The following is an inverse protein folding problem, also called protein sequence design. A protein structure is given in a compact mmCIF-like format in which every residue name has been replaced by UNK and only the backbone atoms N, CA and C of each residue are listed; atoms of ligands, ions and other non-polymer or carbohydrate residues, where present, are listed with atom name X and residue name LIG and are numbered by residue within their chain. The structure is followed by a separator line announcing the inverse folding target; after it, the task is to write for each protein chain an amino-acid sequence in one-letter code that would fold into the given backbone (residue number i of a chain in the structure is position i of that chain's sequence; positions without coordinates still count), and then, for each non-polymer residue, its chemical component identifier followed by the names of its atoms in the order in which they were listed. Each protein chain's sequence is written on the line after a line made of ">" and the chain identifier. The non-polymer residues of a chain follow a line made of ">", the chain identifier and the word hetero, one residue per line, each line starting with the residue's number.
data_IF_409861822778
#
_entry.id   IF_409861822778
#
_cell.length_a   1.000
_cell.length_b   1.000
_cell.length_c   1.000
_cell.angle_alpha   90.00
_cell.angle_beta   90.00
_cell.angle_gamma   90.00
#
_symmetry.space_group_name_H-M   'P 1'
#
loop_
_entity.id
_entity.type
_entity.pdbx_description
1 polymer ?
#
# COMPACT_ATOMS: atom_id res chain seq x y z
N UNK A 1 -7.90 71.28 0.18
CA UNK A 1 -8.86 71.40 1.18
C UNK A 1 -10.08 70.71 0.24
N UNK A 2 -10.53 69.94 0.66
CA UNK A 2 -12.42 69.02 0.15
C UNK A 2 -12.16 68.31 -1.53
N UNK A 3 -12.28 67.12 -1.19
CA UNK A 3 -13.06 65.96 -0.83
C UNK A 3 -14.41 66.15 -1.51
N UNK A 4 -14.53 64.66 -1.96
CA UNK A 4 -16.02 63.85 -1.73
C UNK A 4 -16.77 63.86 -3.26
N UNK A 5 -17.12 62.51 -3.28
CA UNK A 5 -17.58 62.19 -4.28
C UNK A 5 -17.33 60.88 -5.72
N UNK A 6 -17.41 60.26 -6.02
CA UNK A 6 -18.11 59.29 -5.90
C UNK A 6 -17.20 57.76 -5.61
N UNK A 7 -17.77 57.48 -4.29
CA UNK A 7 -18.14 55.86 -4.27
C UNK A 7 -19.05 55.50 -4.97
N UNK A 8 -19.09 54.78 -5.81
CA UNK A 8 -19.87 53.08 -6.32
C UNK A 8 -19.59 52.85 -7.60
N UNK A 9 -19.46 51.13 -8.06
CA UNK A 9 -19.29 50.35 -9.16
C UNK A 9 -17.77 50.10 -9.21
N UNK A 10 -17.26 48.77 -8.58
CA UNK A 10 -17.74 47.53 -9.41
C UNK A 10 -16.74 46.71 -8.22
N UNK A 11 -17.40 45.97 -7.89
CA UNK A 11 -16.58 44.76 -6.87
C UNK A 11 -17.37 43.57 -8.13
N UNK A 12 -15.97 43.22 -9.09
CA UNK A 12 -16.02 41.86 -9.77
C UNK A 12 -14.55 41.27 -9.23
N UNK A 13 -14.11 40.36 -7.98
CA UNK A 13 -13.47 39.24 -8.03
C UNK A 13 -14.58 38.26 -7.52
N UNK A 14 -15.15 37.51 -8.38
CA UNK A 14 -16.02 36.37 -8.65
C UNK A 14 -15.19 35.21 -7.99
N UNK A 15 -15.42 34.89 -6.56
CA UNK A 15 -15.69 33.89 -6.33
C UNK A 15 -15.09 32.44 -7.09
N UNK A 16 -13.02 32.47 -7.04
CA UNK A 16 -13.39 30.98 -7.12
C UNK A 16 -13.77 29.84 -6.61
N UNK A 17 -14.41 29.61 -7.34
CA UNK A 17 -15.57 28.05 -7.14
C UNK A 17 -14.42 27.38 -6.23
N UNK A 18 -14.14 26.95 -5.26
CA UNK A 18 -13.91 25.43 -4.28
C UNK A 18 -14.94 24.38 -5.09
N UNK A 19 -14.72 23.67 -5.88
CA UNK A 19 -15.13 22.29 -6.40
C UNK A 19 -15.24 21.83 -5.01
N UNK A 20 -15.57 21.93 -3.97
CA UNK A 20 -15.66 20.70 -2.93
C UNK A 20 -16.67 19.84 -3.93
N UNK A 21 -16.41 18.62 -3.66
CA UNK A 21 -16.65 17.73 -4.74
C UNK A 21 -17.79 17.26 -3.21
N UNK A 22 -19.21 17.26 -3.94
CA UNK A 22 -20.62 16.95 -2.96
C UNK A 22 -20.58 15.55 -2.13
N UNK A 23 -19.72 15.73 -0.87
CA UNK A 23 -19.84 14.51 0.08
C UNK A 23 -20.60 14.15 0.10
N UNK A 24 -22.05 14.23 0.05
CA UNK A 24 -23.19 13.80 -0.02
C UNK A 24 -23.33 12.53 -1.15
N UNK A 25 -22.69 12.66 -2.40
CA UNK A 25 -22.67 11.72 -3.67
C UNK A 25 -21.81 11.03 -3.45
N UNK A 26 -20.87 11.25 -2.55
CA UNK A 26 -19.56 10.11 -2.18
C UNK A 26 -20.16 9.34 -1.11
N UNK A 27 -20.90 9.43 -0.21
CA UNK A 27 -21.99 8.70 0.73
C UNK A 27 -23.12 8.20 0.27
N UNK A 28 -23.58 8.40 -1.02
CA UNK A 28 -24.68 7.70 -1.36
C UNK A 28 -24.46 6.19 -2.14
N UNK A 29 -22.87 6.69 -2.88
CA UNK A 29 -22.27 5.41 -3.21
C UNK A 29 -21.96 4.60 -2.19
N UNK A 30 -20.73 4.69 -1.10
CA UNK A 30 -20.73 4.36 -0.18
C UNK A 30 -21.55 3.02 -0.02
N UNK A 31 -22.78 3.71 0.37
CA UNK A 31 -23.90 2.97 0.96
C UNK A 31 -24.36 1.45 0.60
N UNK A 32 -24.09 1.78 -0.67
CA UNK A 32 -24.77 0.86 -2.06
C UNK A 32 -23.58 -0.20 -1.94
N UNK A 33 -22.14 0.49 -2.49
CA UNK A 33 -21.45 -0.54 -2.64
C UNK A 33 -20.97 -1.56 -1.42
N UNK A 34 -20.73 -1.13 -0.16
CA UNK A 34 -20.53 -2.18 1.00
C UNK A 34 -21.57 -3.19 0.93
N UNK A 35 -22.73 -3.44 0.76
CA UNK A 35 -23.69 -4.56 0.68
C UNK A 35 -23.47 -5.35 -0.97
N UNK A 36 -22.95 -4.48 -1.93
CA UNK A 36 -22.56 -5.17 -2.83
C UNK A 36 -21.32 -6.28 -3.14
N UNK A 37 -20.46 -5.73 -2.23
CA UNK A 37 -18.98 -6.31 -2.14
C UNK A 37 -19.11 -7.75 -1.20
N UNK A 38 -19.40 -8.22 -0.03
CA UNK A 38 -19.39 -9.73 0.45
C UNK A 38 -18.94 -10.53 -0.03
N UNK A 39 -17.64 -11.11 0.55
CA UNK A 39 -16.72 -12.14 0.26
C UNK A 39 -17.89 -13.49 0.34
N UNK A 40 -17.72 -14.75 -0.21
CA UNK A 40 -18.50 -15.74 -0.42
C UNK A 40 -17.81 -16.46 0.33
N UNK A 41 -16.34 -16.46 0.78
CA UNK A 41 -15.42 -17.50 1.69
C UNK A 41 -14.20 -16.84 2.68
N UNK A 42 -13.99 -17.65 2.91
CA UNK A 42 -12.52 -17.56 3.88
C UNK A 42 -11.24 -16.71 2.82
N UNK A 43 -11.24 -15.86 2.75
CA UNK A 43 -10.23 -15.29 2.26
C UNK A 43 -10.04 -15.82 0.86
N UNK A 44 -10.14 -15.28 -0.54
CA UNK A 44 -9.30 -15.19 -1.69
C UNK A 44 -8.45 -14.35 -1.81
N UNK A 45 -7.60 -14.19 -1.25
CA UNK A 45 -6.09 -13.88 -0.38
C UNK A 45 -5.57 -15.50 -0.99
N UNK A 46 -5.04 -16.34 0.26
CA UNK A 46 -4.14 -17.49 0.16
C UNK A 46 -3.97 -18.23 -0.79
N UNK A 47 -2.60 -18.10 -0.99
CA UNK A 47 -1.28 -19.08 -1.86
C UNK A 47 -2.30 -20.38 -1.77
N UNK A 48 -1.83 -21.33 -2.28
CA UNK A 48 -2.42 -22.56 -2.15
C UNK A 48 -0.69 -23.40 -1.27
N UNK A 49 -1.61 -24.72 -0.15
CA UNK A 49 -0.37 -24.97 0.12
C UNK A 49 0.46 -26.26 -0.61
N UNK A 50 1.29 -26.36 -0.77
CA UNK A 50 2.13 -27.07 -2.05
C UNK A 50 2.24 -28.44 -1.18
N UNK A 51 1.59 -29.05 0.01
CA UNK A 51 1.39 -29.95 0.42
C UNK A 51 0.20 -31.28 -0.16
N UNK A 52 -0.19 -30.77 -0.63
CA UNK A 52 -1.65 -31.07 -1.47
C UNK A 52 -1.09 -31.23 -2.87
N UNK A 53 -1.93 -32.01 -3.47
CA UNK A 53 -1.66 -32.52 -5.02
C UNK A 53 -2.62 -31.31 -5.89
N UNK A 54 -1.94 -30.21 -6.18
CA UNK A 54 -2.30 -28.85 -7.05
C UNK A 54 -3.05 -29.59 -8.18
N UNK A 55 -4.00 -29.84 -8.20
CA UNK A 55 -4.82 -29.94 -9.72
C UNK A 55 -5.23 -28.91 -9.91
N UNK A 56 -4.99 -28.29 -10.99
CA UNK A 56 -5.33 -26.50 -11.66
C UNK A 56 -5.86 -25.82 -10.71
N UNK A 57 -5.89 -24.71 -11.20
CA UNK A 57 -6.22 -23.20 -10.63
C UNK A 57 -5.06 -22.58 -10.00
N UNK A 58 -4.75 -21.63 -10.20
CA UNK A 58 -5.33 -19.67 -10.88
C UNK A 58 -4.40 -18.85 -10.02
N UNK A 59 -3.63 -18.67 -11.07
CA UNK A 59 -2.65 -16.77 -11.14
C UNK A 59 -3.28 -16.03 -10.59
N UNK A 60 -3.70 -16.00 -9.01
CA UNK A 60 -4.04 -15.12 -8.06
C UNK A 60 -2.85 -14.76 -7.13
N UNK A 61 -2.71 -13.42 -7.15
CA UNK A 61 -1.50 -12.98 -5.95
C UNK A 61 -0.13 -13.29 -6.17
N UNK A 62 0.20 -11.45 -6.12
CA UNK A 62 1.33 -11.33 -6.50
C UNK A 62 1.38 -9.53 -5.79
N UNK A 63 2.40 -10.03 -4.39
CA UNK A 63 3.12 -8.94 -4.36
C UNK A 63 4.22 -8.77 -5.15
N UNK A 64 4.02 -7.42 -5.83
CA UNK A 64 4.97 -7.17 -7.08
C UNK A 64 6.22 -5.86 -6.99
N UNK A 65 7.12 -6.45 -6.38
CA UNK A 65 8.45 -5.52 -6.09
C UNK A 65 8.86 -5.53 -8.07
N UNK A 66 8.84 -4.40 -8.74
CA UNK A 66 10.02 -3.99 -9.26
C UNK A 66 9.54 -3.13 -10.68
N UNK A 67 9.76 -1.82 -11.25
CA UNK A 67 10.06 -1.58 -12.57
C UNK A 67 11.25 -0.69 -12.49
N UNK A 68 12.22 -1.65 -13.17
CA UNK A 68 13.65 -0.53 -13.63
C UNK A 68 13.69 -0.86 -15.27
N UNK A 69 12.94 0.22 -15.96
CA UNK A 69 13.67 0.48 -17.12
C UNK A 69 13.61 1.48 -17.31
N UNK A 70 14.87 1.87 -17.80
CA UNK A 70 15.61 3.12 -18.46
C UNK A 70 15.30 2.66 -19.86
N UNK A 71 14.37 3.41 -20.69
CA UNK A 71 14.84 3.55 -22.03
C UNK A 71 14.14 4.46 -22.65
N UNK A 72 12.61 5.15 -22.31
CA UNK A 72 12.19 6.48 -22.66
C UNK A 72 12.01 7.45 -22.02
N UNK A 73 12.67 8.42 -21.91
CA UNK A 73 12.16 10.27 -21.97
C UNK A 73 10.95 10.49 -20.45
N UNK A 74 10.10 9.81 -20.10
CA UNK A 74 9.61 10.49 -19.58
C UNK A 74 9.68 9.87 -17.26
N UNK A 75 10.18 11.34 -16.74
CA UNK A 75 10.29 11.16 -15.65
C UNK A 75 8.56 10.20 -14.68
N UNK A 76 9.10 10.68 -13.13
CA UNK A 76 7.69 9.85 -12.45
C UNK A 76 6.50 10.50 -12.96
N UNK A 77 5.51 9.82 -13.81
CA UNK A 77 4.11 10.24 -13.54
C UNK A 77 3.43 9.98 -12.69
N UNK A 78 2.89 11.44 -12.99
CA UNK A 78 1.78 11.14 -11.18
C UNK A 78 0.11 10.76 -12.41
N UNK A 79 -0.48 10.09 -11.67
CA UNK A 79 -1.98 9.99 -11.82
C UNK A 79 -2.49 10.92 -12.30
N UNK A 80 -3.06 10.89 -13.34
CA UNK A 80 -4.37 12.28 -13.94
C UNK A 80 -5.47 11.67 -13.12
N UNK A 81 -6.64 11.91 -14.10
CA UNK A 81 -7.92 11.85 -13.10
C UNK A 81 -8.63 10.06 -13.10
N UNK A 82 -7.87 9.59 -13.34
CA UNK A 82 -8.47 8.15 -13.31
C UNK A 82 -7.06 7.16 -12.94
N UNK A 83 -7.21 6.70 -11.30
CA UNK A 83 -6.39 5.92 -11.14
C UNK A 83 -6.13 4.72 -11.31
N UNK A 84 -6.84 4.32 -11.84
CA UNK A 84 -7.56 3.02 -12.11
C UNK A 84 -6.14 2.41 -13.67
N UNK A 85 -6.21 3.98 -14.47
CA UNK A 85 -5.58 3.86 -15.55
C UNK A 85 -3.60 3.62 -15.10
N UNK A 86 -3.39 5.16 -14.19
CA UNK A 86 -2.30 5.06 -13.45
C UNK A 86 -1.91 3.72 -13.16
N UNK A 87 -2.65 2.43 -12.25
CA UNK A 87 -2.09 1.06 -12.19
C UNK A 87 -2.40 0.56 -12.90
N UNK A 88 -2.88 0.46 -14.35
CA UNK A 88 -2.31 -0.20 -15.62
C UNK A 88 -1.29 0.24 -16.22
N UNK A 89 -0.68 1.63 -16.19
CA UNK A 89 0.12 1.90 -16.83
C UNK A 89 1.51 1.52 -16.36
N UNK A 90 1.79 1.00 -14.97
CA UNK A 90 2.49 1.24 -13.77
C UNK A 90 2.75 -0.19 -13.01
N UNK A 91 1.60 -0.87 -12.97
CA UNK A 91 1.58 -2.40 -12.61
C UNK A 91 2.42 -3.66 -13.40
N UNK A 92 2.02 -3.34 -14.96
CA UNK A 92 2.29 -4.30 -15.80
C UNK A 92 3.55 -5.36 -16.14
N UNK A 93 4.51 -4.51 -15.64
CA UNK A 93 6.03 -4.51 -15.60
C UNK A 93 6.59 -4.99 -13.93
N UNK A 94 5.93 -5.74 -13.40
CA UNK A 94 5.75 -5.87 -12.09
C UNK A 94 6.78 -6.97 -12.02
N UNK A 95 7.69 -7.51 -11.41
CA UNK A 95 8.33 -8.77 -10.95
C UNK A 95 7.25 -8.81 -9.45
N UNK A 96 7.21 -10.30 -9.18
CA UNK A 96 6.69 -10.73 -7.97
C UNK A 96 7.75 -10.67 -7.15
N UNK A 97 7.88 -10.56 -5.67
CA UNK A 97 8.57 -11.09 -4.46
C UNK A 97 9.06 -12.74 -4.49
N UNK A 98 7.90 -12.80 -4.45
CA UNK A 98 7.37 -14.66 -4.48
C UNK A 98 7.19 -14.71 -6.14
N UNK A 99 7.93 -15.83 -6.57
CA UNK A 99 7.50 -16.08 -8.11
C UNK A 99 6.56 -16.86 -7.83
N UNK A 100 6.51 -17.82 -6.74
CA UNK A 100 5.61 -18.87 -6.54
C UNK A 100 4.16 -18.78 -5.74
N UNK A 101 3.26 -19.51 -6.00
CA UNK A 101 2.03 -19.77 -6.09
C UNK A 101 1.75 -20.27 -4.44
N UNK A 102 2.77 -20.63 -4.19
CA UNK A 102 2.63 -21.91 -3.04
C UNK A 102 3.92 -21.49 -2.02
N UNK A 103 4.27 -21.42 -0.64
CA UNK A 103 5.35 -22.22 0.39
C UNK A 103 5.03 -22.71 1.07
N UNK A 104 6.37 -23.87 1.38
CA UNK A 104 6.94 -24.55 2.37
C UNK A 104 6.29 -24.46 3.84
N UNK A 105 6.49 -23.38 4.04
CA UNK A 105 5.62 -22.97 5.31
C UNK A 105 5.49 -21.17 5.66
N UNK A 106 4.53 -20.89 6.33
CA UNK A 106 3.57 -20.03 6.74
C UNK A 106 4.25 -18.77 6.56
N UNK A 107 5.99 -19.13 6.98
CA UNK A 107 6.64 -17.53 7.44
C UNK A 107 6.84 -17.23 5.93
N UNK A 108 7.53 -18.17 4.99
CA UNK A 108 7.43 -17.50 3.58
C UNK A 108 6.75 -17.04 2.71
N UNK A 109 5.22 -17.23 3.34
CA UNK A 109 3.84 -16.15 2.81
C UNK A 109 3.97 -14.67 3.03
N UNK A 110 5.15 -14.15 4.15
CA UNK A 110 5.12 -13.17 4.02
C UNK A 110 6.57 -12.13 3.38
N UNK A 111 6.11 -11.43 3.29
CA UNK A 111 6.31 -10.39 1.75
C UNK A 111 7.18 -9.43 2.23
N UNK A 112 8.34 -8.50 1.95
CA UNK A 112 8.79 -7.27 2.04
C UNK A 112 9.74 -7.04 0.85
N UNK A 113 9.94 -6.10 0.85
CA UNK A 113 11.30 -4.82 0.21
C UNK A 113 11.79 -4.05 1.32
N UNK A 114 13.17 -3.40 0.89
CA UNK A 114 13.92 -2.50 1.30
C UNK A 114 14.75 -1.59 -0.05
N UNK A 115 14.35 -0.45 0.23
CA UNK A 115 15.27 0.17 -0.93
C UNK A 115 16.09 1.17 -0.43
N UNK A 116 17.17 0.96 -0.01
CA UNK A 116 17.69 2.69 -0.10
C UNK A 116 18.11 3.11 -1.04
N UNK A 117 18.09 4.61 -1.05
CA UNK A 117 17.52 5.85 -1.95
C UNK A 117 19.32 5.88 -2.60
N UNK A 118 20.00 6.05 -2.11
CA UNK A 118 21.25 5.98 -1.92
C UNK A 118 22.47 5.02 -2.98
N UNK A 119 21.53 3.67 -3.37
CA UNK A 119 21.61 2.27 -3.66
C UNK A 119 21.16 2.72 -5.63
N UNK A 120 20.22 3.31 -5.70
CA UNK A 120 19.79 4.12 -6.80
C UNK A 120 21.16 4.75 -7.70
N UNK A 121 21.41 4.41 -8.98
CA UNK A 121 21.91 4.98 -10.09
C UNK A 121 21.31 6.34 -9.75
N UNK A 122 22.79 7.39 -9.73
CA UNK A 122 22.26 9.02 -9.88
C UNK A 122 22.19 9.34 -11.61
N UNK A 123 22.04 9.89 -11.72
CA UNK A 123 21.98 10.45 -13.14
C UNK A 123 23.39 10.69 -13.53
N UNK A 124 23.73 10.66 -15.00
CA UNK A 124 24.95 10.65 -15.63
C UNK A 124 24.29 11.80 -16.88
N UNK A 125 25.45 11.91 -17.69
CA UNK A 125 25.33 12.90 -19.00
C UNK A 125 24.48 12.01 -19.80
N UNK A 126 24.38 10.56 -19.64
CA UNK A 126 23.42 9.81 -21.11
C UNK A 126 22.29 9.27 -20.52
N UNK A 127 21.96 9.22 -18.86
CA UNK A 127 20.94 8.69 -18.37
C UNK A 127 20.40 8.96 -17.15
N UNK A 128 19.12 9.23 -17.34
CA UNK A 128 18.52 9.65 -15.75
C UNK A 128 18.58 9.02 -14.89
N UNK A 129 18.64 9.89 -13.91
CA UNK A 129 18.67 9.04 -12.08
C UNK A 129 17.81 7.90 -12.20
N UNK A 130 18.00 6.92 -11.56
CA UNK A 130 17.25 5.67 -11.09
C UNK A 130 16.31 5.84 -10.39
N UNK A 131 14.69 5.62 -11.05
CA UNK A 131 13.61 5.55 -10.41
C UNK A 131 13.41 4.38 -9.49
N UNK A 132 12.89 4.60 -8.28
CA UNK A 132 12.03 3.39 -7.68
C UNK A 132 10.15 3.52 -7.79
N UNK A 133 9.93 2.41 -7.74
CA UNK A 133 8.41 1.90 -7.65
C UNK A 133 8.30 0.52 -6.90
N UNK A 134 7.22 0.49 -6.15
CA UNK A 134 6.90 -0.92 -5.64
C UNK A 134 5.29 -0.92 -5.32
N UNK A 135 4.84 -1.50 -4.94
CA UNK A 135 3.26 -1.66 -4.62
C UNK A 135 2.89 -3.13 -4.76
N UNK A 136 1.34 -3.23 -4.32
CA UNK A 136 0.61 -4.46 -4.40
C UNK A 136 -0.60 -4.30 -4.61
N UNK A 137 -1.34 -5.38 -5.15
CA UNK A 137 -2.39 -5.37 -6.24
C UNK A 137 -2.88 -6.59 -5.12
N UNK A 138 -4.31 -7.07 -5.98
CA UNK A 138 -5.37 -7.66 -5.18
C UNK A 138 -5.46 -8.13 -3.90
N UNK A 139 -5.59 -6.64 -3.36
CA UNK A 139 -5.81 -6.78 -1.96
C UNK A 139 -6.98 -7.30 -1.85
N UNK A 140 -7.63 -8.38 -0.78
CA UNK A 140 -8.62 -8.97 -0.40
C UNK A 140 -8.59 -9.42 0.96
N UNK A 141 -8.28 -8.63 1.82
CA UNK A 141 -8.04 -9.07 3.42
C UNK A 141 -6.69 -8.65 3.84
N UNK A 142 -5.61 -8.62 3.07
CA UNK A 142 -4.54 -8.69 3.39
C UNK A 142 -4.20 -7.33 3.98
N UNK A 143 -3.02 -7.11 4.75
CA UNK A 143 -2.65 -6.40 5.30
C UNK A 143 -1.17 -5.77 4.74
N UNK A 144 -0.74 -4.48 4.58
CA UNK A 144 0.47 -4.54 3.81
C UNK A 144 0.95 -3.02 4.93
N UNK A 145 2.23 -2.58 4.93
CA UNK A 145 2.30 -1.69 5.70
C UNK A 145 3.49 -0.95 4.64
N UNK A 146 3.74 0.43 4.69
CA UNK A 146 4.90 1.04 4.35
C UNK A 146 5.94 2.13 5.09
N UNK A 147 7.22 2.24 4.96
CA UNK A 147 7.62 2.86 5.70
C UNK A 147 8.30 3.87 4.80
N UNK A 148 8.48 5.09 4.94
CA UNK A 148 9.07 5.78 3.86
C UNK A 148 9.83 7.08 4.54
N UNK A 149 10.97 7.46 4.46
CA UNK A 149 11.39 8.48 4.51
C UNK A 149 12.48 9.06 3.91
N UNK A 150 13.47 9.92 3.73
CA UNK A 150 14.45 10.45 2.62
C UNK A 150 15.42 9.43 2.42
N UNK A 151 15.60 8.57 3.45
CA UNK A 151 16.45 7.76 3.09
C UNK A 151 16.16 6.27 2.63
N UNK A 152 14.68 5.99 2.94
CA UNK A 152 14.60 4.69 1.70
C UNK A 152 13.25 4.46 2.13
N UNK A 153 12.75 3.17 1.43
CA UNK A 153 11.37 2.85 1.51
C UNK A 153 11.58 1.60 2.30
N UNK A 154 10.57 1.20 3.08
CA UNK A 154 10.29 -0.20 3.64
C UNK A 154 9.00 -0.58 3.40
N UNK A 155 8.28 -1.42 2.06
CA UNK A 155 7.13 -2.08 2.43
C UNK A 155 6.68 -3.38 2.34
N UNK A 156 6.23 -3.86 2.85
CA UNK A 156 5.46 -5.26 3.55
C UNK A 156 4.12 -5.60 3.23
N UNK A 157 3.80 -7.12 2.44
CA UNK A 157 2.80 -7.26 2.91
C UNK A 157 2.13 -8.83 3.55
N UNK A 158 1.21 -8.92 4.24
CA UNK A 158 0.80 -10.00 5.25
C UNK A 158 -0.44 -10.53 4.67
N UNK A 159 -0.38 -11.79 4.79
CA UNK A 159 -1.80 -12.43 4.26
C UNK A 159 -2.63 -12.81 5.29
N UNK A 160 -4.19 -12.45 5.53
CA UNK A 160 -5.59 -12.27 6.19
C UNK A 160 -5.44 -13.95 6.93
N UNK A 161 -5.37 -15.06 5.82
CA UNK A 161 -5.35 -16.40 6.39
C UNK A 161 -4.08 -16.79 6.39
N UNK A 162 -3.10 -16.50 6.54
CA UNK A 162 -1.76 -17.14 7.26
C UNK A 162 -1.30 -15.96 8.40
N UNK A 163 -1.55 -14.79 8.77
CA UNK A 163 -1.17 -14.39 9.52
C UNK A 163 -2.33 -13.72 10.94
N UNK A 164 -3.37 -13.51 10.26
CA UNK A 164 -4.40 -12.77 11.25
C UNK A 164 -5.62 -13.70 11.76
N UNK A 165 -5.76 -14.70 10.81
CA UNK A 165 -7.04 -15.95 10.65
C UNK A 165 -6.10 -16.80 9.88
N UNK A 166 -5.62 -17.71 10.63
CA UNK A 166 -5.01 -18.56 10.04
C UNK A 166 -5.76 -19.73 9.37
N UNK A 167 -5.83 -20.53 7.86
CA UNK A 167 -6.23 -21.70 7.54
C UNK A 167 -5.68 -22.60 8.72
N UNK A 168 -6.74 -23.52 8.12
CA UNK A 168 -5.94 -25.04 9.04
C UNK A 168 -4.66 -25.45 8.25
N UNK A 169 -4.50 -25.30 6.81
CA UNK A 169 -3.19 -25.84 6.24
C UNK A 169 -2.43 -25.42 6.70
N UNK A 170 -2.19 -23.83 6.95
CA UNK A 170 -1.40 -23.18 7.04
C UNK A 170 -0.31 -23.53 8.93
N UNK A 171 -1.43 -23.98 9.37
CA UNK A 171 -0.89 -24.34 10.82
C UNK A 171 0.11 -25.91 10.80
N UNK A 172 1.35 -25.50 11.53
CA UNK A 172 2.47 -26.52 11.36
C UNK A 172 1.61 -28.04 12.29
N UNK A 173 0.57 -27.72 13.19
CA UNK A 173 0.38 -28.25 14.18
C UNK A 173 -1.25 -27.80 14.39
N UNK A 174 -1.92 -28.65 14.78
CA UNK A 174 -3.40 -28.44 14.88
C UNK A 174 -3.80 -27.86 15.97
N UNK A 175 -2.92 -27.61 17.06
CA UNK A 175 -2.49 -27.06 18.28
C UNK A 175 -1.88 -25.64 18.29
N UNK A 176 -1.34 -25.35 16.83
CA UNK A 176 -0.88 -23.86 17.01
C UNK A 176 -2.06 -22.95 16.63
N UNK A 177 -1.59 -21.86 18.00
CA UNK A 177 -2.45 -20.55 17.93
C UNK A 177 -2.73 -19.33 16.95
N UNK A 178 -3.49 -19.00 16.92
CA UNK A 178 -3.52 -17.52 16.09
C UNK A 178 -2.32 -16.80 16.45
N UNK A 179 -2.36 -16.28 17.63
CA UNK A 179 -1.49 -15.65 18.10
C UNK A 179 0.06 -16.23 18.13
N UNK A 180 0.58 -17.39 17.85
CA UNK A 180 1.19 -18.36 17.27
C UNK A 180 1.79 -18.27 16.03
N UNK A 181 0.80 -18.14 14.81
CA UNK A 181 0.74 -18.10 13.70
C UNK A 181 1.46 -16.47 13.90
N UNK A 182 0.75 -15.76 14.44
CA UNK A 182 0.94 -14.18 14.28
C UNK A 182 2.05 -13.48 14.67
N UNK A 183 2.79 -14.32 15.43
CA UNK A 183 3.75 -14.30 16.20
C UNK A 183 5.12 -14.61 15.11
N UNK A 184 4.75 -15.58 14.78
CA UNK A 184 5.93 -16.20 13.33
C UNK A 184 5.95 -15.51 12.08
N UNK A 185 4.80 -15.08 11.23
CA UNK A 185 4.39 -14.73 10.39
C UNK A 185 4.88 -13.27 10.16
N UNK A 186 4.80 -12.61 10.94
CA UNK A 186 4.37 -10.97 11.15
C UNK A 186 5.27 -10.50 12.63
N UNK A 187 5.54 -10.97 13.09
CA UNK A 187 6.19 -10.16 14.36
C UNK A 187 7.72 -10.77 14.26
N UNK A 188 8.26 -11.97 14.10
CA UNK A 188 9.03 -12.64 13.79
C UNK A 188 10.35 -12.05 12.46
N UNK A 189 9.56 -11.82 11.60
CA UNK A 189 10.00 -11.42 10.24
C UNK A 189 10.15 -10.35 10.06
N UNK A 190 9.78 -9.82 10.92
CA UNK A 190 9.87 -7.66 11.31
C UNK A 190 11.47 -8.08 11.11
N UNK A 191 10.91 -8.51 12.65
CA UNK A 191 12.63 -8.51 13.69
C UNK A 191 14.13 -9.28 13.31
N UNK A 192 13.83 -10.41 12.76
CA UNK A 192 14.98 -11.52 12.17
C UNK A 192 15.08 -11.56 10.44
N UNK A 193 13.81 -11.10 10.07
CA UNK A 193 13.41 -11.43 8.45
C UNK A 193 13.21 -12.56 7.88
N UNK A 194 12.66 -13.38 6.46
CA UNK A 194 12.37 -14.11 6.23
C UNK A 194 13.00 -14.34 4.76
N UNK A 195 12.77 -15.79 4.51
CA UNK A 195 12.65 -16.09 2.90
C UNK A 195 12.62 -15.00 1.65
N UNK A 196 11.85 -14.26 1.91
CA UNK A 196 10.82 -13.56 0.95
C UNK A 196 10.79 -11.85 1.85
N UNK A 197 11.30 -11.76 2.68
CA UNK A 197 11.27 -10.91 3.73
C UNK A 197 12.19 -10.14 4.54
N UNK A 198 13.47 -8.81 3.73
CA UNK A 198 13.65 -8.79 4.67
C UNK A 198 13.44 -8.08 6.04
N UNK A 199 14.08 -8.46 7.02
CA UNK A 199 14.41 -7.76 8.39
C UNK A 199 14.24 -5.87 8.49
N UNK A 200 13.33 -5.69 9.08
CA UNK A 200 13.46 -4.13 8.94
C UNK A 200 14.53 -3.78 10.26
N UNK A 201 15.30 -2.73 9.25
CA UNK A 201 16.80 -2.47 9.87
C UNK A 201 16.68 -0.82 9.55
N UNK A 202 16.40 -0.43 10.90
CA UNK A 202 16.19 1.36 11.24
C UNK A 202 17.51 1.94 10.40
N UNK A 203 18.60 1.44 10.41
CA UNK A 203 19.93 2.05 10.14
C UNK A 203 19.71 2.25 8.46
N UNK A 204 18.93 1.83 7.72
CA UNK A 204 18.82 1.81 6.87
C UNK A 204 17.52 3.04 6.24
N UNK A 205 16.62 3.12 7.13
CA UNK A 205 15.32 4.31 6.66
C UNK A 205 15.50 4.97 7.57
N UNK A 206 15.85 5.24 8.83
CA UNK A 206 15.07 6.55 9.73
C UNK A 206 15.86 7.30 9.74
N UNK A 207 15.04 8.82 9.67
CA UNK A 207 15.41 9.60 9.70
C UNK A 207 14.69 10.99 10.21
N UNK A 208 14.56 12.13 10.27
CA UNK A 208 13.65 13.29 10.97
C UNK A 208 12.09 13.33 10.37
N UNK A 209 11.93 12.53 9.03
CA UNK A 209 10.72 12.66 7.89
C UNK A 209 10.01 11.22 7.86
N UNK A 210 10.54 10.28 8.54
CA UNK A 210 9.74 8.87 8.60
C UNK A 210 8.53 8.98 9.19
N UNK A 211 7.56 8.57 7.90
CA UNK A 211 6.00 8.10 8.06
C UNK A 211 6.20 6.82 7.77
N UNK A 212 5.22 6.20 8.66
CA UNK A 212 4.61 4.87 8.70
C UNK A 212 3.08 5.03 8.00
N UNK A 213 2.80 3.87 7.21
CA UNK A 213 1.53 3.49 6.90
C UNK A 213 1.02 2.18 6.71
N UNK A 214 -0.04 1.86 7.74
CA UNK A 214 -0.37 0.83 7.60
C UNK A 214 -2.10 0.48 6.77
N UNK A 215 -1.44 -0.06 6.39
CA UNK A 215 -2.78 -0.52 5.32
C UNK A 215 -3.35 -1.27 5.46
N UNK A 216 -5.18 -1.75 5.58
CA UNK A 216 -5.91 -2.39 6.63
C UNK A 216 -7.03 -2.58 6.06
N UNK A 217 -7.61 -3.94 6.10
CA UNK A 217 -9.05 -4.15 5.60
C UNK A 217 -10.08 -3.27 6.24
N UNK A 218 -11.43 -2.82 6.32
CA UNK A 218 -12.06 -2.32 7.31
C UNK A 218 -12.66 -3.27 7.86
N UNK A 219 -13.01 -4.20 7.38
CA UNK A 219 -13.56 -5.62 7.98
C UNK A 219 -12.66 -6.96 8.17
N UNK A 220 -13.00 -8.20 8.56
CA UNK A 220 -12.54 -9.37 8.68
C UNK A 220 -13.13 -10.13 7.84
N UNK A 221 -12.63 -11.24 7.13
CA UNK A 221 -13.26 -12.53 6.31
C UNK A 221 -14.60 -12.50 6.88
N UNK A 222 -14.97 -12.41 8.11
CA UNK A 222 -16.51 -12.95 8.82
C UNK A 222 -17.16 -12.16 8.32
N UNK A 223 -16.87 -10.45 7.87
CA UNK A 223 -17.88 -9.31 7.56
C UNK A 223 -18.89 -9.18 8.43
N UNK A 224 -18.88 -9.28 9.70
CA UNK A 224 -19.70 -9.59 10.60
C UNK A 224 -20.51 -7.70 11.04
N UNK A 225 -20.67 -7.38 9.74
CA UNK A 225 -21.13 -5.62 9.73
C UNK A 225 -20.68 -4.59 10.32
N UNK A 226 -20.89 -3.78 11.05
CA UNK A 226 -20.33 -2.37 11.30
C UNK A 226 -19.59 -2.58 12.44
N UNK A 227 -19.68 -3.56 13.27
CA UNK A 227 -19.24 -3.88 14.56
C UNK A 227 -17.89 -4.46 13.83
N UNK A 228 -17.46 -5.35 12.99
CA UNK A 228 -16.58 -6.03 12.27
C UNK A 228 -15.43 -4.65 12.16
N UNK A 229 -13.90 -4.23 13.40
CA UNK A 229 -13.18 -3.60 13.10
C UNK A 229 -11.67 -3.72 12.50
N UNK A 230 -11.91 -5.48 11.85
CA UNK A 230 -10.50 -6.01 11.54
C UNK A 230 -10.25 -6.48 12.41
N UNK A 231 -8.40 -5.92 12.91
CA UNK A 231 -7.91 -6.58 13.38
C UNK A 231 -6.72 -5.83 14.76
N UNK A 232 -7.84 -4.66 15.06
CA UNK A 232 -6.79 -3.47 15.93
C UNK A 232 -5.60 -3.97 16.94
N UNK A 233 -6.14 -5.13 17.45
CA UNK A 233 -5.43 -5.75 18.87
C UNK A 233 -3.61 -6.51 18.14
N UNK A 234 -3.88 -6.67 16.98
CA UNK A 234 -2.83 -7.01 16.10
C UNK A 234 -1.95 -6.16 15.42
N UNK A 235 -2.53 -5.22 14.86
CA UNK A 235 -2.25 -3.96 14.27
C UNK A 235 -1.47 -3.32 14.92
N UNK A 236 -2.14 -3.25 16.78
CA UNK A 236 -1.27 -2.33 17.19
C UNK A 236 -0.24 -2.80 17.67
N UNK A 237 -0.14 -4.45 17.74
CA UNK A 237 1.56 -4.96 18.26
C UNK A 237 2.28 -4.43 17.00
N UNK A 238 1.63 -4.68 15.25
CA UNK A 238 2.77 -4.35 14.78
C UNK A 238 3.13 -2.80 14.89
N UNK A 239 2.57 -2.02 15.71
CA UNK A 239 2.81 -0.74 15.55
C UNK A 239 4.07 -0.93 16.60
N UNK A 240 3.86 -1.42 17.58
CA UNK A 240 4.69 -1.30 18.83
C UNK A 240 6.29 -2.07 18.66
N UNK A 241 5.90 -3.51 17.76
CA UNK A 241 7.27 -3.95 17.38
C UNK A 241 8.01 -3.07 16.74
N UNK A 242 7.36 -2.81 15.23
CA UNK A 242 7.67 -1.28 14.44
C UNK A 242 8.22 0.04 15.41
N UNK A 243 7.84 -0.17 16.21
CA UNK A 243 8.51 1.45 17.38
C UNK A 243 9.72 0.96 18.19
N UNK A 244 9.50 -0.04 18.19
CA UNK A 244 10.94 -0.98 19.17
C UNK A 244 11.82 -1.26 18.27
N UNK A 245 11.76 -1.41 16.91
CA UNK A 245 12.53 -1.69 15.76
C UNK A 245 13.00 -0.30 15.35
N UNK A 246 12.63 0.85 14.97
CA UNK A 246 12.38 2.43 14.52
C UNK A 246 12.12 2.93 15.70
N UNK A 247 12.66 3.61 16.33
CA UNK A 247 12.21 4.58 17.80
C UNK A 247 11.95 5.57 17.45
N UNK A 248 12.35 6.24 16.54
CA UNK A 248 11.36 7.47 15.91
C UNK A 248 9.92 7.11 15.92
N UNK A 249 9.05 5.98 15.37
CA UNK A 249 8.18 5.37 14.94
C UNK A 249 7.36 4.95 16.25
N UNK A 250 7.70 4.90 17.25
CA UNK A 250 7.49 5.30 18.43
C UNK A 250 5.97 6.64 18.72
N UNK A 251 6.44 7.27 18.12
CA UNK A 251 5.62 8.72 18.25
C UNK A 251 3.94 8.34 17.02
N UNK A 252 3.02 7.96 17.72
CA UNK A 252 1.45 7.77 16.76
C UNK A 252 1.26 9.03 15.95
N UNK A 253 1.66 10.34 16.29
CA UNK A 253 1.88 11.07 14.99
C UNK A 253 2.65 10.88 13.38
N UNK A 254 3.54 9.68 13.71
CA UNK A 254 3.75 9.47 12.30
C UNK A 254 3.43 8.23 11.57
N UNK A 255 2.52 7.63 12.27
CA UNK A 255 1.45 6.85 11.98
C UNK A 255 0.09 6.93 11.18
N UNK A 256 -0.06 6.46 9.91
CA UNK A 256 -1.37 6.93 9.02
C UNK A 256 -2.04 5.52 8.74
N UNK A 257 -3.03 4.91 9.40
CA UNK A 257 -3.40 3.80 9.19
C UNK A 257 -4.84 4.10 8.11
N UNK A 258 -4.53 3.61 7.01
CA UNK A 258 -5.03 3.25 5.73
C UNK A 258 -6.65 2.59 5.55
N UNK A 259 -7.87 2.77 5.70
CA UNK A 259 -8.63 1.51 5.52
C UNK A 259 -8.99 1.64 4.03
N UNK A 260 -8.77 0.08 3.35
CA UNK A 260 -9.35 -0.06 2.20
C UNK A 260 -11.14 -1.30 2.29
N UNK A 261 -11.64 -1.29 1.02
CA UNK A 261 -12.58 -2.22 1.49
C UNK A 261 -12.50 -3.43 0.59
N UNK A 262 -12.04 -4.86 0.94
CA UNK A 262 -11.91 -5.89 0.97
C UNK A 262 -12.96 -5.90 -0.49
N UNK A 263 -12.79 -6.57 -1.55
CA UNK A 263 -13.61 -6.62 -3.02
C UNK A 263 -13.85 -8.43 -2.87
N UNK A 264 -15.22 -8.18 -2.61
CA UNK A 264 -15.50 -9.86 -2.44
C UNK A 264 -15.90 -10.26 -3.71
N UNK A 265 -15.77 -11.99 -3.37
CA UNK A 265 -15.47 -12.79 -4.88
C UNK A 265 -16.19 -12.78 -6.43
N UNK A 266 -17.52 -12.26 -6.18
CA UNK A 266 -18.14 -11.73 -6.73
C UNK A 266 -17.83 -10.67 -7.74
N UNK A 267 -16.92 -9.85 -7.31
CA UNK A 267 -16.41 -8.45 -7.95
C UNK A 267 -14.70 -8.73 -7.96
N UNK A 268 -14.06 -10.20 -8.10
CA UNK A 268 -12.95 -10.32 -7.64
C UNK A 268 -12.62 -9.69 -9.31
N UNK A 269 -13.21 -10.14 -10.42
CA UNK A 269 -12.31 -8.98 -11.41
C UNK A 269 -12.14 -8.17 -11.78
N UNK A 270 -12.70 -6.86 -10.60
CA UNK A 270 -12.46 -5.10 -10.36
C UNK A 270 -10.78 -5.37 -9.90
N UNK A 271 -10.36 -6.54 -9.27
CA UNK A 271 -9.08 -6.14 -8.82
C UNK A 271 -7.76 -6.68 -10.51
N UNK A 272 -8.70 -6.94 -11.21
CA UNK A 272 -7.60 -7.65 -12.50
C UNK A 272 -8.02 -6.59 -13.46
N UNK A 273 -9.03 -5.65 -13.23
CA UNK A 273 -9.35 -4.94 -14.33
C UNK A 273 -8.22 -3.25 -13.88
N UNK A 274 -8.52 -3.21 -15.08
CA UNK A 274 -7.01 -1.95 -15.61
C UNK A 274 -7.58 -0.96 -15.22
N UNK A 275 -9.12 -0.89 -15.06
CA UNK A 275 -9.94 0.34 -14.74
C UNK A 275 -10.05 0.66 -13.71
N UNK A 276 -9.90 0.05 -12.84
CA UNK A 276 -9.96 -0.50 -11.36
C UNK A 276 -8.88 -0.06 -10.42
N UNK A 277 -8.96 0.82 -9.30
CA UNK A 277 -7.76 1.28 -8.39
C UNK A 277 -7.88 -0.09 -7.27
N UNK A 278 -9.41 -0.76 -6.95
CA UNK A 278 -9.76 -1.02 -5.38
C UNK A 278 -8.79 -2.52 -5.52
N UNK A 279 -7.90 -2.24 -3.73
CA UNK A 279 -7.18 -3.37 -3.90
C UNK A 279 -5.86 -3.05 -4.50
N UNK A 280 -5.40 -2.07 -4.53
CA UNK A 280 -3.98 -1.76 -5.02
C UNK A 280 -3.32 -0.75 -4.38
N UNK A 281 -2.51 -0.54 -4.39
CA UNK A 281 -1.49 0.65 -3.49
C UNK A 281 -0.15 0.81 -4.79
N UNK A 282 0.58 1.47 -5.12
CA UNK A 282 1.26 2.22 -4.93
C UNK A 282 2.18 3.31 -4.58
N UNK A 283 3.45 2.87 -4.58
CA UNK A 283 4.77 3.71 -3.95
C UNK A 283 5.67 4.25 -5.07
N UNK A 284 6.45 5.48 -5.05
CA UNK A 284 6.72 6.30 -6.12
C UNK A 284 7.79 7.15 -5.68
N UNK A 285 9.25 6.54 -6.11
CA UNK A 285 10.23 7.66 -5.72
C UNK A 285 10.78 7.99 -6.84
N UNK A 286 11.49 9.88 -7.00
CA UNK A 286 12.09 10.16 -8.19
C UNK A 286 13.10 10.97 -7.57
N UNK A 287 14.78 10.61 -7.56
CA UNK A 287 15.51 11.35 -7.16
C UNK A 287 15.47 12.91 -8.23
N UNK A 288 14.75 13.64 -9.04
CA UNK A 288 15.31 14.75 -9.73
C UNK A 288 13.86 14.65 -10.32
N UNK A 289 12.56 14.92 -9.54
CA UNK A 289 11.18 15.64 -9.68
C UNK A 289 11.62 17.06 -10.21
N UNK A 290 10.91 17.42 -11.61
CA UNK A 290 11.01 19.32 -11.80
C UNK A 290 9.57 19.50 -12.00
N UNK A 291 9.37 20.06 -10.64
CA UNK A 291 7.98 20.56 -11.00
C UNK A 291 8.05 21.98 -11.53
N UNK A 292 9.21 22.54 -11.52
CA UNK A 292 9.11 23.92 -12.21
C UNK A 292 10.52 24.36 -12.12
N UNK A 293 11.52 24.18 -13.08
CA UNK A 293 13.17 24.16 -13.38
C UNK A 293 14.24 23.49 -11.97
N UNK A 294 13.90 23.75 -10.56
CA UNK A 294 14.44 23.00 -9.84
C UNK A 294 14.05 21.41 -9.41
N UNK A 295 15.42 20.81 -9.14
CA UNK A 295 15.44 19.13 -9.20
C UNK A 295 15.27 19.20 -7.73
N UNK A 296 14.21 18.20 -7.23
CA UNK A 296 13.84 17.50 -6.09
C UNK A 296 13.81 16.30 -6.20
N UNK A 297 14.07 15.95 -4.99
CA UNK A 297 14.01 14.45 -4.71
C UNK A 297 11.94 14.47 -4.16
N UNK A 298 11.62 13.77 -4.67
CA UNK A 298 9.78 13.19 -4.81
C UNK A 298 9.55 11.89 -4.28
N UNK A 299 8.52 11.91 -3.54
CA UNK A 299 8.09 10.42 -2.77
C UNK A 299 6.41 10.56 -2.68
N UNK A 300 5.76 9.90 -3.64
CA UNK A 300 4.14 9.73 -3.34
C UNK A 300 4.04 8.04 -3.18
N UNK A 301 2.53 7.92 -2.48
CA UNK A 301 2.03 6.70 -2.17
C UNK A 301 0.39 6.68 -2.72
N UNK A 302 0.26 5.84 -3.21
CA UNK A 302 -1.50 6.04 -3.61
C UNK A 302 -1.25 4.73 -2.91
N UNK A 303 -3.29 4.42 -2.12
CA UNK A 303 -3.54 3.56 -1.88
C UNK A 303 -5.46 3.72 -2.29
N UNK A 304 -5.83 2.88 -3.52
CA UNK A 304 -6.73 2.95 -4.46
C UNK A 304 -6.44 4.09 -4.97
N UNK A 305 -8.03 5.33 -4.57
CA UNK A 305 -7.97 6.27 -5.72
C UNK A 305 -7.62 7.73 -4.53
N UNK A 306 -6.45 7.48 -3.48
CA UNK A 306 -6.44 8.06 -2.55
C UNK A 306 -4.79 8.58 -2.63
N UNK A 307 -4.16 9.75 -2.43
CA UNK A 307 -2.68 9.64 -2.32
C UNK A 307 -2.63 10.07 -0.42
N UNK A 308 -1.95 9.45 -0.18
CA UNK A 308 -1.92 8.82 0.94
C UNK A 308 -0.88 9.54 1.68
N UNK A 309 0.50 9.88 0.97
CA UNK A 309 1.87 10.26 1.20
C UNK A 309 2.18 10.90 -0.22
N UNK A 310 2.94 12.00 0.32
CA UNK A 310 3.29 13.60 -0.49
C UNK A 310 4.85 13.80 -0.24
N UNK A 311 5.78 13.63 -0.60
CA UNK A 311 6.73 14.61 0.20
C UNK A 311 7.90 14.74 -0.86
N UNK A 312 8.36 16.40 -0.79
CA UNK A 312 9.25 16.78 -1.88
C UNK A 312 10.63 17.60 -0.61
N UNK A 313 11.88 17.31 -1.68
CA UNK A 313 13.02 17.64 -0.92
C UNK A 313 14.28 17.92 -1.46
#
# INVERSE_FOLDING_TARGET
>A
MQQLSLLLWLAFAVTVNSLVADVKSARLFRRSTAQLLKREGRSACAPTFSGVEARDMRNEELVLIQRNVSAFAKRMELPGARMGFFYRDEIPGWTPIVPHESAAVAQDMSTATMQEFSKLKPATEKEAAEQYSTGTAELKGCTTMYIISHKGVYATHWWENVSFDPDKEWKPKTTTTTAEMFQDTVIDVLEKGGNYHPRLDATLIEDDYIKAYLIVPDQTWREAGPSDNGYPDLWDKIKITVGKLVPRLQDEARWTTVKYTPVGDKYKYLLKSPYSSLGKNIFKYDPQHTPKAEKKHMSALWVEEKQVHLDTW
#
